data_IF_319571751334
#
_entry.id   IF_319571751334
#
_cell.length_a   1.000
_cell.length_b   1.000
_cell.length_c   1.000
_cell.angle_alpha   90.00
_cell.angle_beta   90.00
_cell.angle_gamma   90.00
#
_symmetry.space_group_name_H-M   'P 1'
#
loop_
_entity.id
_entity.type
_entity.pdbx_description
1 polymer ?
#
# COMPACT_ATOMS: atom_id res chain seq x y z
N UNK A 1 14.50 7.65 -20.56
CA UNK A 1 13.94 6.15 -21.01
C UNK A 1 14.98 5.66 -19.81
N UNK A 2 14.74 5.49 -19.20
CA UNK A 2 16.16 4.52 -17.86
C UNK A 2 15.68 3.19 -17.96
N UNK A 3 16.34 2.36 -18.95
CA UNK A 3 16.24 1.10 -19.27
C UNK A 3 16.11 0.24 -17.21
N UNK A 4 15.38 -0.27 -17.60
CA UNK A 4 15.34 -1.23 -16.15
C UNK A 4 15.70 -3.18 -15.93
N UNK A 5 17.19 -3.20 -15.57
CA UNK A 5 18.15 -4.28 -15.87
C UNK A 5 17.27 -5.26 -15.46
N UNK A 6 16.29 -5.94 -16.00
CA UNK A 6 16.12 -7.35 -16.78
C UNK A 6 16.04 -8.05 -15.16
N UNK A 7 15.68 -7.55 -13.96
CA UNK A 7 14.87 -8.58 -13.03
C UNK A 7 13.87 -9.36 -13.45
N UNK A 8 13.58 -10.46 -13.47
CA UNK A 8 12.39 -11.38 -13.94
C UNK A 8 11.91 -11.42 -12.61
N UNK A 9 10.55 -10.65 -13.02
CA UNK A 9 9.38 -10.99 -12.10
C UNK A 9 8.13 -10.18 -12.61
N UNK A 10 6.51 -9.57 -11.86
CA UNK A 10 5.88 -9.47 -12.39
C UNK A 10 5.37 -7.88 -11.21
N UNK A 11 5.40 -6.91 -12.01
CA UNK A 11 4.83 -5.73 -11.37
C UNK A 11 3.38 -5.93 -11.23
N UNK A 12 2.93 -6.05 -9.58
CA UNK A 12 2.39 -6.05 -9.00
C UNK A 12 1.92 -4.46 -8.54
N UNK A 13 0.05 -4.29 -8.35
CA UNK A 13 -0.51 -3.05 -7.83
C UNK A 13 -0.64 -3.57 -6.63
N UNK A 14 -0.55 -2.32 -5.49
CA UNK A 14 -0.58 -2.32 -4.34
C UNK A 14 -1.74 -1.86 -3.82
N UNK A 15 -2.29 -2.22 -2.64
CA UNK A 15 -3.38 -1.63 -1.98
C UNK A 15 -2.95 -0.16 -2.16
N UNK A 16 -4.11 0.93 -2.64
CA UNK A 16 -4.18 2.59 -2.56
C UNK A 16 -4.25 3.57 -0.92
N UNK A 17 -3.66 2.45 -0.02
CA UNK A 17 -3.59 2.85 1.39
C UNK A 17 -2.12 3.09 2.08
N UNK A 18 -2.31 3.31 3.33
CA UNK A 18 -0.73 3.58 3.97
C UNK A 18 0.20 2.07 3.69
N UNK A 19 -0.53 1.11 4.26
CA UNK A 19 -0.18 -0.18 4.32
C UNK A 19 0.70 -0.47 2.63
N UNK A 20 -0.08 0.26 1.78
CA UNK A 20 0.28 -0.39 0.63
C UNK A 20 1.83 0.83 0.14
N UNK A 21 1.63 2.05 0.39
CA UNK A 21 2.44 2.65 0.87
C UNK A 21 4.14 2.32 1.13
N UNK A 22 3.78 1.63 2.97
CA UNK A 22 4.67 1.28 3.58
C UNK A 22 5.20 0.58 3.09
N UNK A 23 4.68 -1.07 2.04
CA UNK A 23 5.21 -1.91 1.31
C UNK A 23 5.63 -1.79 0.16
N UNK A 24 5.63 -0.23 -0.63
CA UNK A 24 6.64 0.19 -1.57
C UNK A 24 7.86 1.18 -1.00
N UNK A 25 7.46 1.46 0.29
CA UNK A 25 8.69 2.07 0.94
C UNK A 25 9.93 0.66 1.63
N UNK A 26 9.32 -0.02 1.78
CA UNK A 26 10.18 -1.29 2.40
C UNK A 26 11.01 -2.05 1.26
N UNK A 27 10.26 -2.24 0.00
CA UNK A 27 10.73 -2.97 -1.25
C UNK A 27 12.37 -1.97 -1.51
N UNK A 28 11.90 -0.76 -1.42
CA UNK A 28 13.22 0.21 -1.89
C UNK A 28 12.87 0.91 -3.44
N UNK A 29 13.57 1.78 -3.47
CA UNK A 29 13.54 2.10 -5.28
C UNK A 29 13.75 1.18 -6.75
N UNK A 30 14.36 -0.17 -5.97
CA UNK A 30 14.88 -1.07 -7.61
C UNK A 30 13.64 -2.03 -7.27
N UNK A 31 12.21 -1.88 -6.10
CA UNK A 31 11.14 -2.94 -6.21
C UNK A 31 10.15 -2.68 -6.30
N UNK A 32 10.07 -0.88 -6.07
CA UNK A 32 9.04 -0.35 -6.01
C UNK A 32 8.85 0.64 -6.81
N UNK A 33 7.62 1.15 -7.76
CA UNK A 33 7.55 2.51 -8.72
C UNK A 33 6.30 3.12 -8.38
N UNK A 34 6.19 4.35 -8.98
CA UNK A 34 4.57 4.83 -8.81
C UNK A 34 3.79 4.29 -10.06
N UNK A 35 2.17 3.82 -9.84
CA UNK A 35 1.47 3.14 -10.70
C UNK A 35 1.35 4.31 -11.92
N UNK A 36 2.14 4.73 -12.97
CA UNK A 36 1.71 5.19 -14.30
C UNK A 36 0.70 5.17 -14.41
N UNK A 37 -0.38 5.84 -14.50
CA UNK A 37 -1.89 6.36 -15.19
C UNK A 37 -2.70 5.83 -13.78
N UNK A 38 -3.50 7.26 -13.70
CA UNK A 38 -4.84 7.07 -13.37
C UNK A 38 -5.62 6.06 -14.03
N UNK A 39 -5.63 4.58 -13.28
CA UNK A 39 -7.27 3.77 -13.89
C UNK A 39 -8.34 4.54 -13.55
N UNK A 40 -9.30 5.19 -13.97
CA UNK A 40 -10.40 5.75 -13.37
C UNK A 40 -11.34 4.29 -12.65
N UNK A 41 -11.05 3.99 -11.12
CA UNK A 41 -11.51 2.88 -10.70
C UNK A 41 -12.82 3.70 -9.92
N UNK A 42 -13.93 2.94 -10.20
CA UNK A 42 -15.26 3.50 -8.91
C UNK A 42 -14.68 3.41 -7.80
N UNK A 43 -15.00 4.30 -7.06
CA UNK A 43 -15.36 4.41 -5.52
C UNK A 43 -16.42 4.09 -5.10
N UNK A 44 -15.94 3.11 -4.37
CA UNK A 44 -17.69 2.47 -3.24
C UNK A 44 -17.58 3.38 -2.31
N UNK A 45 -18.63 4.14 -2.55
CA UNK A 45 -19.10 5.48 -1.68
C UNK A 45 -20.36 4.33 -0.50
N UNK A 46 -19.86 4.00 1.06
CA UNK A 46 -20.86 3.96 1.98
C UNK A 46 -22.05 4.91 2.46
N UNK A 47 -22.92 5.04 2.58
CA UNK A 47 -23.67 6.11 3.40
C UNK A 47 -24.77 4.95 4.97
N UNK A 48 -23.76 5.41 6.11
CA UNK A 48 -24.31 5.12 7.11
C UNK A 48 -25.27 5.52 7.91
N UNK A 49 -26.56 5.15 8.26
CA UNK A 49 -27.54 5.89 8.92
C UNK A 49 -28.13 5.23 10.34
N UNK A 50 -27.70 5.89 11.12
CA UNK A 50 -28.40 5.26 12.39
C UNK A 50 -30.02 4.77 12.78
N UNK A 51 -29.25 3.40 12.91
CA UNK A 51 -30.75 2.28 12.87
C UNK A 51 -31.81 2.21 11.17
N UNK A 52 -30.39 2.19 10.45
CA UNK A 52 -30.76 1.63 8.95
C UNK A 52 -29.66 0.62 8.50
N UNK A 53 -30.13 -0.26 7.47
CA UNK A 53 -28.79 -1.08 6.76
C UNK A 53 -28.07 0.24 6.08
N UNK A 54 -26.77 -0.15 6.00
CA UNK A 54 -25.69 0.79 5.63
C UNK A 54 -26.37 0.60 3.61
N UNK A 55 -26.27 1.67 3.02
CA UNK A 55 -26.61 1.83 0.90
C UNK A 55 -25.12 2.34 0.77
N UNK A 56 -24.51 1.52 -0.34
CA UNK A 56 -24.13 2.05 -1.26
C UNK A 56 -24.21 1.81 -2.50
N UNK A 57 -23.19 2.38 -3.06
CA UNK A 57 -23.28 2.42 -4.55
C UNK A 57 -21.75 3.05 -4.99
N UNK A 58 -21.36 2.78 -6.45
CA UNK A 58 -20.34 3.33 -7.11
C UNK A 58 -20.06 4.90 -7.67
N UNK A 59 -19.38 5.68 -7.18
CA UNK A 59 -18.51 6.88 -8.08
C UNK A 59 -18.09 6.91 -8.60
N UNK A 60 -17.67 7.56 -9.67
CA UNK A 60 -16.53 7.86 -10.83
C UNK A 60 -15.46 8.57 -9.69
N UNK A 61 -13.91 8.32 -9.64
CA UNK A 61 -13.43 8.79 -8.66
C UNK A 61 -12.71 10.29 -8.90
N UNK A 62 -13.19 11.37 -7.89
CA UNK A 62 -12.71 12.48 -7.86
C UNK A 62 -11.14 12.90 -7.74
N UNK A 63 -10.40 14.23 -8.01
CA UNK A 63 -9.63 14.33 -7.48
C UNK A 63 -9.17 15.02 -5.98
N UNK A 64 -11.02 15.30 -5.56
CA UNK A 64 -11.18 15.19 -3.92
C UNK A 64 -10.93 13.79 -3.17
N UNK A 65 -11.19 12.79 -3.84
CA UNK A 65 -10.80 11.11 -3.56
C UNK A 65 -9.21 10.87 -3.34
N UNK A 66 -8.92 11.31 -4.52
CA UNK A 66 -7.38 11.09 -4.74
C UNK A 66 -6.75 12.51 -3.10
N UNK A 67 -6.93 13.12 -2.77
CA UNK A 67 -6.19 14.59 -1.71
C UNK A 67 -6.74 13.54 -0.49
N UNK A 68 -8.22 12.63 -0.41
CA UNK A 68 -7.95 11.78 0.70
C UNK A 68 -7.24 10.62 1.40
N UNK A 69 -7.05 9.97 0.09
CA UNK A 69 -6.47 8.94 0.04
C UNK A 69 -4.94 9.33 0.29
N UNK A 70 -4.41 10.46 -0.29
CA UNK A 70 -3.32 11.27 0.10
C UNK A 70 -2.59 11.27 1.35
N UNK A 71 -3.68 11.88 2.25
CA UNK A 71 -3.81 12.88 3.06
C UNK A 71 -3.38 11.37 4.29
N UNK A 72 -4.56 10.27 3.62
CA UNK A 72 -4.24 9.21 4.71
C UNK A 72 -2.83 8.43 4.51
N UNK A 73 -2.43 8.79 3.69
CA UNK A 73 -1.03 7.72 3.40
C UNK A 73 0.10 8.57 3.70
N UNK A 74 -0.19 9.79 3.39
CA UNK A 74 0.71 10.95 4.40
C UNK A 74 0.85 10.43 6.00
N UNK A 75 -0.28 10.52 6.36
CA UNK A 75 -0.44 10.52 8.02
C UNK A 75 0.01 8.76 8.47
N UNK A 76 -0.50 8.15 7.94
CA UNK A 76 0.24 6.19 7.64
C UNK A 76 1.61 7.06 7.90
N UNK A 77 2.20 7.31 7.09
CA UNK A 77 3.92 7.10 6.42
C UNK A 77 4.64 8.12 8.15
N UNK A 78 4.03 9.04 8.07
CA UNK A 78 4.77 10.21 8.95
C UNK A 78 4.37 9.48 10.58
N UNK A 79 3.10 8.87 10.89
CA UNK A 79 3.22 7.57 11.71
C UNK A 79 4.45 6.60 11.57
N UNK A 80 4.89 6.05 11.05
CA UNK A 80 6.00 5.38 10.87
C UNK A 80 7.07 5.80 10.75
N UNK A 81 7.19 7.49 10.77
CA UNK A 81 8.40 8.39 10.95
C UNK A 81 9.23 8.31 9.25
N UNK A 82 7.93 8.21 8.39
CA UNK A 82 8.65 8.04 7.25
C UNK A 82 8.29 9.43 6.48
N UNK A 83 8.59 10.35 5.73
CA UNK A 83 8.36 11.53 5.33
C UNK A 83 8.48 10.77 3.68
N UNK A 84 7.35 11.14 2.93
CA UNK A 84 7.13 10.13 1.29
C UNK A 84 7.63 12.10 0.90
N UNK A 85 8.01 11.74 -0.36
CA UNK A 85 8.73 12.65 -1.42
C UNK A 85 8.04 13.09 -2.19
N UNK A 86 7.13 12.29 -2.46
CA UNK A 86 6.05 12.60 -3.60
C UNK A 86 4.91 12.18 -3.06
N UNK A 87 3.64 12.82 -4.00
CA UNK A 87 2.21 12.82 -3.59
C UNK A 87 2.23 11.82 -4.84
N UNK A 88 2.18 10.09 -4.46
CA UNK A 88 1.51 9.38 -5.36
C UNK A 88 0.78 8.37 -4.17
N UNK A 89 -0.32 8.22 -4.25
CA UNK A 89 -1.68 7.35 -4.11
C UNK A 89 -1.37 5.96 -4.41
N UNK A 90 -1.11 5.72 -5.58
CA UNK A 90 -1.10 4.07 -6.28
C UNK A 90 0.86 3.74 -6.84
N UNK A 91 0.87 2.57 -6.16
CA UNK A 91 2.48 1.98 -6.24
C UNK A 91 1.95 0.73 -6.71
N UNK A 92 3.02 0.65 -7.59
CA UNK A 92 3.55 -1.27 -8.06
C UNK A 92 4.90 -1.49 -7.20
N UNK A 93 4.67 -2.80 -6.66
CA UNK A 93 5.95 -3.54 -6.66
C UNK A 93 6.22 -5.00 -7.43
N UNK A 94 7.86 -5.06 -7.74
CA UNK A 94 8.01 -5.92 -8.53
C UNK A 94 8.21 -7.52 -7.88
N UNK A 95 7.31 -8.43 -7.71
CA UNK A 95 7.40 -9.74 -7.25
C UNK A 95 8.57 -10.76 -7.96
N UNK A 96 9.02 -11.44 -7.42
CA UNK A 96 9.69 -12.46 -7.95
C UNK A 96 8.46 -13.66 -8.77
N UNK A 97 8.99 -14.28 -10.03
CA UNK A 97 7.99 -15.41 -10.63
C UNK A 97 7.34 -16.21 -9.41
N UNK A 98 6.21 -16.68 -9.86
CA UNK A 98 5.38 -17.90 -9.13
C UNK A 98 5.33 -16.87 -7.27
N UNK A 99 5.20 -15.71 -7.30
CA UNK A 99 4.62 -15.09 -6.02
C UNK A 99 3.71 -13.65 -6.90
N UNK A 100 2.68 -13.98 -5.88
CA UNK A 100 1.52 -13.06 -6.03
C UNK A 100 1.34 -11.43 -5.13
N UNK A 101 0.62 -10.98 -5.05
CA UNK A 101 0.29 -9.78 -4.02
C UNK A 101 -0.79 -10.38 -2.85
N UNK A 102 -1.17 -11.46 -3.71
CA UNK A 102 -1.71 -12.05 -2.30
C UNK A 102 -0.92 -12.69 -1.32
N UNK A 103 0.31 -13.25 -1.78
CA UNK A 103 1.44 -14.10 -0.98
C UNK A 103 1.88 -13.04 -0.42
N UNK A 104 2.13 -11.46 -0.98
CA UNK A 104 3.20 -10.74 -0.27
C UNK A 104 1.77 -9.99 0.83
N UNK A 105 0.47 -9.54 0.51
CA UNK A 105 -0.18 -9.50 1.77
C UNK A 105 -0.82 -10.27 3.13
N UNK A 106 -0.34 -11.92 2.26
CA UNK A 106 -0.82 -12.46 3.79
C UNK A 106 0.54 -12.85 4.66
N UNK A 107 2.06 -12.29 3.98
CA UNK A 107 3.04 -12.22 4.68
C UNK A 107 2.78 -11.36 5.14
N UNK A 108 3.00 -9.97 5.22
CA UNK A 108 2.64 -8.75 5.33
C UNK A 108 1.99 -8.66 6.66
N UNK A 109 0.66 -9.44 6.74
CA UNK A 109 -0.21 -9.37 7.57
C UNK A 109 -0.17 -10.66 8.73
N UNK A 110 0.80 -12.08 8.41
CA UNK A 110 0.94 -12.45 9.02
C UNK A 110 2.46 -11.85 9.81
N UNK A 111 3.02 -11.32 9.78
CA UNK A 111 3.96 -10.46 10.19
C UNK A 111 3.48 -9.35 11.33
N UNK A 112 2.74 -8.44 11.31
CA UNK A 112 2.06 -7.80 11.66
C UNK A 112 1.06 -8.44 13.17
N UNK A 113 0.88 -9.27 12.86
CA UNK A 113 0.26 -9.95 13.64
C UNK A 113 0.40 -10.93 15.13
N UNK A 114 1.50 -10.90 14.63
CA UNK A 114 2.71 -11.47 15.05
C UNK A 114 3.20 -10.43 16.56
N UNK A 115 3.08 -8.79 15.89
CA UNK A 115 3.33 -7.93 17.33
C UNK A 115 2.33 -7.55 17.81
N UNK A 116 2.67 -7.12 19.34
CA UNK A 116 1.52 -7.06 19.94
C UNK A 116 1.00 -5.82 19.58
N UNK A 117 -0.22 -6.04 18.74
CA UNK A 117 -1.93 -4.77 18.48
C UNK A 117 -1.63 -3.91 20.12
N UNK A 118 -1.24 -2.75 19.37
CA UNK A 118 -1.43 -0.96 20.58
C UNK A 118 -2.69 -0.35 19.69
N UNK A 119 -3.63 -0.03 20.14
CA UNK A 119 -4.38 1.32 19.68
C UNK A 119 -3.33 2.42 19.58
N UNK A 120 -3.28 3.09 18.19
CA UNK A 120 -2.39 4.20 18.04
C UNK A 120 -1.79 4.37 16.94
N UNK A 121 -0.51 4.91 17.13
CA UNK A 121 -0.43 4.49 15.78
C UNK A 121 1.04 3.41 15.53
N UNK A 122 1.69 3.39 14.27
CA UNK A 122 2.24 2.23 13.87
C UNK A 122 3.59 2.36 15.14
N UNK A 123 3.64 1.12 15.37
CA UNK A 123 4.65 0.56 16.50
C UNK A 123 6.07 1.06 15.91
N UNK A 124 7.32 1.14 15.72
CA UNK A 124 8.85 0.74 15.08
C UNK A 124 8.95 -0.63 15.19
N UNK A 125 8.05 -1.30 15.83
CA UNK A 125 7.78 -3.13 15.40
C UNK A 125 7.20 -3.54 14.71
N UNK A 126 6.42 -2.65 14.45
CA UNK A 126 5.27 -2.95 13.63
C UNK A 126 5.41 -2.54 12.05
N UNK A 127 6.50 -1.75 12.07
CA UNK A 127 7.17 -1.28 10.78
C UNK A 127 8.36 -2.15 10.49
N UNK A 128 9.23 -2.41 11.26
CA UNK A 128 10.39 -3.70 10.88
C UNK A 128 9.74 -5.00 10.51
N UNK A 129 8.61 -5.22 11.06
CA UNK A 129 8.14 -6.46 11.00
C UNK A 129 7.11 -6.38 9.47
N UNK A 130 6.71 -5.12 9.46
CA UNK A 130 6.76 -5.19 7.63
C UNK A 130 7.74 -5.22 6.80
N UNK A 131 8.64 -4.16 6.85
CA UNK A 131 10.05 -4.10 6.29
C UNK A 131 10.93 -4.46 6.05
N UNK A 132 10.80 -5.95 6.75
CA UNK A 132 11.04 -7.61 6.68
C UNK A 132 10.20 -8.68 5.75
N UNK A 133 9.16 -8.32 6.30
CA UNK A 133 8.34 -9.61 5.56
C UNK A 133 8.25 -8.87 4.24
N UNK A 134 8.54 -7.84 3.61
CA UNK A 134 8.80 -7.45 2.19
C UNK A 134 10.02 -7.82 1.72
N UNK A 135 11.38 -7.45 2.19
CA UNK A 135 12.33 -7.35 2.24
C UNK A 135 12.96 -9.05 1.98
N UNK A 136 12.24 -10.02 2.51
CA UNK A 136 12.39 -11.76 1.97
C UNK A 136 11.07 -12.05 1.21
N UNK A 137 10.34 -10.93 0.96
CA UNK A 137 9.61 -11.48 -0.58
C UNK A 137 10.61 -11.18 -1.75
N UNK A 138 10.95 -10.14 -1.93
CA UNK A 138 11.42 -9.31 -3.12
C UNK A 138 12.71 -9.39 -3.31
N UNK A 139 13.61 -9.72 -2.23
CA UNK A 139 14.95 -10.67 -1.93
C UNK A 139 15.38 -11.40 -1.38
N UNK A 140 14.91 -12.17 -1.79
CA UNK A 140 15.14 -13.62 -1.16
C UNK A 140 15.95 -14.40 -1.46
#
# INVERSE_FOLDING_TARGET
MVDDPGRPGNWVALPENGLGALMAFAAGPGYARPRSGVVPRPVRVTLERPGRPPISWEEERTPEDDAVILESIVSYLAEAGITAAAPVTAWEILLPEGVTGADLERRTGAAMAEVPVRRGPLTQAEVDAVVHAVQDVVSP
#
